data_IF_460657084360
#
_entry.id   IF_460657084360
#
_cell.length_a   1.000
_cell.length_b   1.000
_cell.length_c   1.000
_cell.angle_alpha   90.00
_cell.angle_beta   90.00
_cell.angle_gamma   90.00
#
_symmetry.space_group_name_H-M   'P 1'
#
loop_
_entity.id
_entity.type
_entity.pdbx_description
1 polymer ?
#
# COMPACT_ATOMS: atom_id res chain seq x y z
N UNK A 1 -4.11 -8.02 3.42
CA UNK A 1 -3.18 -6.89 2.73
C UNK A 1 -4.47 -6.54 2.13
N UNK A 2 -4.44 -4.80 2.00
CA UNK A 2 -4.87 -3.91 1.22
C UNK A 2 -4.15 -3.08 0.33
N UNK A 3 -4.61 -2.51 -1.00
CA UNK A 3 -3.47 -2.14 -1.86
C UNK A 3 -4.35 -1.19 -2.80
N UNK A 4 -4.02 -0.08 -2.29
CA UNK A 4 -4.52 1.15 -3.10
C UNK A 4 -3.91 1.94 -4.29
N UNK A 5 -4.43 1.38 -5.63
CA UNK A 5 -3.91 2.12 -6.92
C UNK A 5 -5.20 3.51 -7.29
N UNK A 6 -4.98 3.88 -8.02
CA UNK A 6 -5.02 5.10 -8.38
C UNK A 6 -6.68 5.27 -8.34
N UNK A 7 -6.16 6.52 -7.07
CA UNK A 7 -7.70 7.18 -7.27
C UNK A 7 -7.96 8.41 -7.32
N UNK A 8 -9.58 9.27 -7.61
CA UNK A 8 -9.56 10.78 -7.89
C UNK A 8 -9.19 11.50 -6.59
N UNK A 9 -8.39 12.40 -5.92
CA UNK A 9 -8.06 13.03 -5.27
C UNK A 9 -9.50 13.54 -3.89
N UNK A 10 -10.65 13.63 -4.51
CA UNK A 10 -11.61 13.98 -3.80
C UNK A 10 -12.28 12.74 -3.59
N UNK A 11 -11.55 11.66 -2.55
CA UNK A 11 -11.96 10.47 -1.89
C UNK A 11 -11.88 9.96 -0.72
N UNK A 12 -12.88 9.64 -0.10
CA UNK A 12 -13.22 10.00 1.55
C UNK A 12 -13.09 8.49 2.47
N UNK A 13 -12.13 7.95 1.70
CA UNK A 13 -11.89 6.32 2.22
C UNK A 13 -10.51 6.31 2.94
N UNK A 14 -9.96 7.40 3.09
CA UNK A 14 -8.70 7.60 4.00
C UNK A 14 -9.19 6.85 5.18
N UNK A 15 -10.06 7.44 6.10
CA UNK A 15 -10.04 7.29 7.13
C UNK A 15 -10.86 6.17 7.72
N UNK A 16 -11.19 5.32 6.78
CA UNK A 16 -12.08 4.10 6.82
C UNK A 16 -10.77 3.22 6.43
N UNK A 17 -9.76 3.09 5.95
CA UNK A 17 -8.13 2.50 5.74
C UNK A 17 -7.81 2.72 7.25
N UNK A 18 -7.63 3.77 7.45
CA UNK A 18 -6.84 4.20 8.92
C UNK A 18 -7.96 3.28 10.32
N UNK A 19 -8.89 3.37 10.00
CA UNK A 19 -9.98 2.68 11.06
C UNK A 19 -9.72 1.29 10.91
N UNK A 20 -9.77 0.64 9.71
CA UNK A 20 -9.82 -0.91 9.32
C UNK A 20 -8.05 -1.31 9.64
N UNK A 21 -7.36 -0.42 9.42
CA UNK A 21 -5.96 -1.39 9.68
C UNK A 21 -5.56 -0.63 11.42
N UNK A 22 -6.46 -0.14 12.28
CA UNK A 22 -6.14 0.15 13.62
C UNK A 22 -7.38 -1.19 14.02
N UNK A 23 -7.86 -1.47 13.51
CA UNK A 23 -9.03 -2.65 14.18
C UNK A 23 -8.39 -4.40 13.68
N UNK A 24 -7.91 -4.18 12.38
CA UNK A 24 -7.41 -5.21 12.22
C UNK A 24 -6.68 -5.44 12.08
N UNK A 25 -5.90 -7.03 11.52
CA UNK A 25 -4.05 -7.60 11.26
C UNK A 25 -4.26 -7.37 9.96
N UNK A 26 -4.26 -5.71 9.65
CA UNK A 26 -4.69 -5.34 7.62
C UNK A 26 -3.55 -4.74 7.78
N UNK A 27 -2.61 -5.32 6.58
CA UNK A 27 -1.70 -3.90 6.01
C UNK A 27 -1.82 -2.90 5.10
N UNK A 28 -1.97 -1.75 5.32
CA UNK A 28 -2.64 -0.84 3.81
C UNK A 28 -1.18 -0.52 3.23
N UNK A 29 -1.21 -0.74 1.60
CA UNK A 29 -0.49 -0.20 0.47
C UNK A 29 -1.34 1.11 -0.15
N UNK A 30 -0.55 2.04 -0.18
CA UNK A 30 -1.14 2.95 -1.17
C UNK A 30 0.58 3.70 -1.94
N UNK A 31 0.63 3.90 -3.10
CA UNK A 31 1.55 4.87 -3.67
C UNK A 31 0.45 6.37 -3.31
N UNK A 32 1.36 7.24 -4.32
CA UNK A 32 1.14 8.46 -5.03
C UNK A 32 0.23 9.15 -5.71
N UNK A 33 -0.49 7.97 -6.45
CA UNK A 33 -1.92 8.43 -7.50
C UNK A 33 -3.08 7.69 -6.65
N UNK A 34 -2.76 7.04 -5.20
CA UNK A 34 -3.92 6.97 -4.52
C UNK A 34 -4.45 7.91 -3.88
N UNK A 35 -3.99 8.97 -3.66
CA UNK A 35 -4.46 10.28 -3.25
C UNK A 35 -5.01 9.82 -1.50
N UNK A 36 -4.15 9.03 -1.02
CA UNK A 36 -4.46 8.49 -0.29
C UNK A 36 -3.47 9.37 1.30
N UNK A 37 -3.63 9.27 2.53
CA UNK A 37 -2.84 9.44 3.14
C UNK A 37 -3.30 8.56 4.93
N UNK A 38 -2.71 7.47 4.82
CA UNK A 38 -2.62 6.66 5.83
C UNK A 38 -1.67 6.96 6.73
N UNK A 39 -1.27 7.01 8.47
CA UNK A 39 -0.86 7.61 9.38
C UNK A 39 0.80 6.74 9.40
N UNK A 40 0.60 5.28 8.72
CA UNK A 40 2.26 4.83 8.66
C UNK A 40 1.95 4.49 7.00
N UNK A 41 2.91 5.43 6.30
CA UNK A 41 3.78 5.29 5.32
C UNK A 41 4.30 4.65 5.18
N UNK A 42 3.94 3.46 4.62
CA UNK A 42 4.86 2.07 4.46
C UNK A 42 5.94 2.43 3.22
N UNK A 43 7.27 2.80 3.22
CA UNK A 43 7.79 2.79 2.24
C UNK A 43 8.35 1.14 1.76
N UNK A 44 6.87 0.46 1.27
CA UNK A 44 6.86 -0.66 0.78
C UNK A 44 7.83 -1.21 -0.09
N UNK A 45 8.13 -0.34 -1.35
CA UNK A 45 8.91 -0.50 -2.10
C UNK A 45 10.41 -0.93 -1.42
N UNK A 46 10.89 0.24 -0.57
CA UNK A 46 12.32 0.23 0.03
C UNK A 46 12.08 -1.55 0.95
N UNK A 47 11.29 -1.96 1.51
CA UNK A 47 10.68 -3.04 2.36
C UNK A 47 11.24 -4.24 1.39
N UNK A 48 10.13 -4.02 0.51
CA UNK A 48 10.19 -5.57 -0.65
C UNK A 48 11.83 -5.18 -1.14
N UNK A 49 12.66 -4.43 -1.68
CA UNK A 49 14.10 -4.32 -1.94
C UNK A 49 15.11 -5.11 -1.07
N UNK A 50 15.10 -4.59 0.11
CA UNK A 50 15.64 -4.73 1.30
C UNK A 50 15.37 -6.21 1.63
N UNK A 51 14.14 -7.09 1.87
CA UNK A 51 14.23 -8.42 2.24
C UNK A 51 14.47 -9.34 1.50
N UNK A 52 15.27 -10.66 2.41
CA UNK A 52 15.05 -11.96 1.31
C UNK A 52 14.18 -12.84 1.10
N UNK A 53 14.60 -13.60 -0.03
CA UNK A 53 13.18 -14.43 -0.68
C UNK A 53 12.33 -14.96 0.94
N UNK A 54 12.99 -15.66 1.76
CA UNK A 54 12.67 -16.16 2.88
C UNK A 54 11.12 -15.01 3.73
N UNK A 55 12.36 -14.18 4.30
CA UNK A 55 11.35 -12.76 4.58
C UNK A 55 9.97 -12.15 3.54
N UNK A 56 10.38 -12.48 2.40
CA UNK A 56 9.13 -11.95 1.38
C UNK A 56 7.86 -13.05 1.75
N UNK A 57 8.40 -14.47 1.47
CA UNK A 57 7.17 -14.91 1.75
C UNK A 57 6.32 -15.17 2.95
N UNK A 58 6.89 -14.70 3.80
CA UNK A 58 6.48 -14.60 5.16
C UNK A 58 5.80 -12.95 5.09
N UNK A 59 5.73 -12.26 4.60
CA UNK A 59 5.42 -10.89 3.83
C UNK A 59 4.13 -11.13 3.18
N UNK A 60 4.11 -11.73 2.70
CA UNK A 60 2.80 -12.29 1.73
C UNK A 60 1.72 -12.25 1.98
N UNK A 61 0.71 -11.76 1.63
CA UNK A 61 -0.77 -11.56 2.49
C UNK A 61 -1.50 -13.11 1.85
N UNK A 62 -2.37 -13.91 3.09
CA UNK A 62 -3.29 -14.79 2.42
C UNK A 62 -4.39 -14.13 1.61
N UNK A 63 -4.92 -13.00 1.97
CA UNK A 63 -5.89 -12.04 0.98
C UNK A 63 -5.45 -10.68 0.81
N UNK A 64 -5.72 -10.45 -0.39
CA UNK A 64 -5.02 -9.61 -1.12
C UNK A 64 -6.45 -8.71 -1.69
N UNK A 65 -6.74 -7.26 -1.25
CA UNK A 65 -7.94 -6.36 -1.48
C UNK A 65 -7.20 -5.27 -2.33
N UNK A 66 -7.70 -5.42 -3.41
CA UNK A 66 -7.19 -3.99 -4.44
C UNK A 66 -8.53 -3.53 -4.68
N UNK A 67 -8.22 -2.10 -4.39
CA UNK A 67 -9.14 -0.62 -4.70
C UNK A 67 -8.73 0.12 -5.48
N UNK A 68 -9.32 0.83 -6.58
CA UNK A 68 -8.91 1.56 -7.59
C UNK A 68 -7.64 1.00 -8.81
N UNK A 69 -7.57 2.17 -9.54
CA UNK A 69 -6.92 1.95 -10.94
C UNK A 69 -5.65 1.30 -10.64
N UNK A 70 -4.54 1.35 -11.55
CA UNK A 70 -3.15 1.27 -11.47
C UNK A 70 -2.29 1.58 -10.41
N UNK A 71 -1.27 0.83 -9.68
CA UNK A 71 -0.42 0.91 -9.18
C UNK A 71 1.22 1.23 -10.13
N UNK A 72 1.31 2.50 -9.78
CA UNK A 72 3.34 2.23 -10.17
C UNK A 72 3.81 2.01 -10.00
N UNK A 73 3.96 1.00 -8.29
CA UNK A 73 5.21 0.64 -8.10
C UNK A 73 5.52 -0.97 -9.10
N UNK A 74 6.41 -1.22 -9.90
CA UNK A 74 6.67 -2.55 -10.22
C UNK A 74 7.85 -3.85 -9.10
N UNK A 75 8.01 -2.77 -7.81
CA UNK A 75 8.40 -3.93 -6.75
C UNK A 75 7.27 -4.80 -6.07
N UNK A 76 5.68 -4.01 -5.97
CA UNK A 76 4.62 -4.54 -5.30
C UNK A 76 3.83 -5.86 -6.80
N UNK A 77 4.33 -5.67 -8.18
CA UNK A 77 3.77 -6.38 -9.16
C UNK A 77 4.39 -7.55 -9.23
N UNK A 78 5.58 -7.39 -8.71
CA UNK A 78 7.08 -8.34 -8.63
C UNK A 78 6.62 -9.17 -7.65
N UNK A 79 6.67 -8.36 -6.50
CA UNK A 79 6.36 -9.42 -5.26
C UNK A 79 4.90 -10.36 -4.95
N UNK A 80 3.74 -9.29 -5.17
CA UNK A 80 2.71 -10.32 -5.36
C UNK A 80 2.58 -11.62 -6.43
N UNK A 81 3.11 -10.88 -7.41
CA UNK A 81 2.95 -12.24 -8.86
C UNK A 81 4.03 -13.34 -8.44
N UNK A 82 5.31 -13.38 -7.64
CA UNK A 82 6.19 -14.08 -7.43
C UNK A 82 5.75 -14.91 -6.23
N UNK A 83 4.94 -14.13 -5.00
CA UNK A 83 4.94 -14.88 -3.69
C UNK A 83 3.82 -15.57 -3.80
N UNK A 84 2.41 -14.94 -4.20
CA UNK A 84 1.16 -15.24 -4.56
C UNK A 84 0.77 -14.78 -3.20
N UNK A 85 -1.07 -15.22 -3.73
CA UNK A 85 -1.90 -15.04 -2.48
C UNK A 85 -2.72 -16.13 -2.40
N UNK A 86 -3.60 -16.12 -1.30
CA UNK A 86 -4.37 -17.13 -1.20
C UNK A 86 -5.55 -16.79 -1.91
N UNK A 87 -6.04 -16.02 -1.76
CA UNK A 87 -7.41 -15.49 -2.29
C UNK A 87 -7.10 -13.45 -2.80
N UNK A 88 -7.70 -13.17 -4.01
CA UNK A 88 -7.36 -12.14 -4.68
C UNK A 88 -8.95 -11.15 -4.72
N UNK A 89 -9.00 -10.30 -4.18
CA UNK A 89 -10.64 -9.67 -4.43
C UNK A 89 -10.15 -8.07 -4.72
N UNK A 90 -10.51 -8.02 -6.15
CA UNK A 90 -10.55 -6.43 -6.92
C UNK A 90 -11.96 -5.78 -6.59
N UNK A 91 -11.49 -4.89 -6.03
CA UNK A 91 -13.21 -4.16 -5.46
C UNK A 91 -13.84 -2.93 -6.54
N UNK A 92 -14.41 -3.13 -7.74
CA UNK A 92 -14.81 -1.97 -8.76
C UNK A 92 -16.70 -1.80 -8.74
N UNK A 93 -16.79 -1.25 -9.18
CA UNK A 93 -18.15 -0.59 -9.43
C UNK A 93 -18.59 -1.07 -11.08
N UNK A 94 -17.47 -1.08 -11.55
CA UNK A 94 -18.23 -1.86 -13.16
C UNK A 94 -18.08 -3.41 -12.90
N UNK A 95 -17.39 -3.66 -12.10
CA UNK A 95 -17.08 -5.45 -12.50
C UNK A 95 -16.09 -5.84 -13.61
N UNK A 96 -15.01 -4.78 -13.72
CA UNK A 96 -14.29 -5.10 -14.33
C UNK A 96 -13.32 -5.97 -14.15
N UNK A 97 -12.76 -6.56 -15.20
CA UNK A 97 -11.83 -7.61 -15.05
C UNK A 97 -10.60 -6.98 -15.17
N UNK A 98 -9.72 -6.77 -14.08
CA UNK A 98 -8.44 -6.21 -13.78
C UNK A 98 -7.46 -7.25 -13.23
N UNK A 99 -6.86 -8.40 -13.73
CA UNK A 99 -5.85 -8.97 -12.68
C UNK A 99 -4.51 -8.57 -12.84
N UNK A 100 -3.79 -7.28 -12.26
CA UNK A 100 -2.97 -6.66 -12.25
C UNK A 100 -1.42 -7.84 -11.77
N UNK A 101 -2.04 -8.14 -10.12
CA UNK A 101 -1.49 -9.12 -10.07
C UNK A 101 -1.03 -10.90 -10.54
N UNK A 102 -1.98 -10.89 -11.04
CA UNK A 102 -2.42 -12.36 -11.95
C UNK A 102 -2.18 -13.31 -11.10
N UNK A 103 -3.20 -13.20 -10.01
CA UNK A 103 -3.75 -14.06 -8.71
C UNK A 103 -5.70 -13.36 -8.32
N UNK A 104 -5.90 -13.08 -9.81
CA UNK A 104 -7.10 -12.75 -9.10
C UNK A 104 -8.67 -13.75 -9.01
N UNK A 105 -8.69 -14.20 -7.92
CA UNK A 105 -9.98 -15.11 -7.21
C UNK A 105 -11.59 -14.69 -7.53
N UNK A 106 -11.38 -13.03 -6.83
CA UNK A 106 -12.85 -12.57 -7.07
C UNK A 106 -13.07 -10.85 -7.52
N UNK A 107 -14.02 -10.63 -8.07
CA UNK A 107 -14.33 -9.79 -8.69
C UNK A 107 -15.74 -9.00 -7.31
N UNK A 108 -15.64 -7.82 -6.30
CA UNK A 108 -16.52 -7.54 -5.61
C UNK A 108 -17.35 -6.34 -6.40
N UNK A 109 -18.32 -6.47 -6.87
CA UNK A 109 -18.87 -5.35 -7.63
C UNK A 109 -19.44 -4.35 -6.60
N UNK A 110 -18.95 -3.41 -5.88
CA UNK A 110 -19.13 -2.19 -5.05
C UNK A 110 -18.33 -1.23 -5.28
N UNK A 111 -18.97 0.00 -5.00
CA UNK A 111 -18.07 1.23 -4.88
C UNK A 111 -17.20 1.40 -3.70
N UNK A 112 -15.97 1.67 -2.74
CA UNK A 112 -15.25 1.31 -2.63
C UNK A 112 -15.41 2.08 -0.88
N UNK A 113 -16.12 3.05 -0.81
CA UNK A 113 -16.92 3.49 0.51
C UNK A 113 -17.24 2.42 1.32
N UNK A 114 -18.41 2.14 0.26
CA UNK A 114 -19.64 1.50 1.00
C UNK A 114 -18.69 -0.25 1.35
N UNK A 115 -18.00 -0.86 0.36
CA UNK A 115 -17.03 -2.12 0.92
C UNK A 115 -16.66 -1.77 1.84
N UNK A 116 -15.35 -0.65 2.02
CA UNK A 116 -14.97 -0.42 3.11
C UNK A 116 -15.74 -0.29 4.25
N UNK A 117 -16.79 0.03 4.53
CA UNK A 117 -17.44 0.38 4.94
C UNK A 117 -17.93 -0.69 6.08
N UNK A 118 -18.23 -1.70 5.21
CA UNK A 118 -18.74 -3.11 5.81
C UNK A 118 -17.67 -3.59 6.08
N UNK A 119 -16.32 -3.58 5.94
CA UNK A 119 -15.07 -4.55 6.49
C UNK A 119 -15.07 -3.63 8.00
N UNK A 120 -14.90 -2.42 7.80
CA UNK A 120 -14.83 -1.60 9.18
C UNK A 120 -16.21 -1.70 10.54
N UNK A 121 -17.01 -1.87 10.01
CA UNK A 121 -17.95 -2.84 10.57
C UNK A 121 -18.04 -4.59 11.06
N UNK A 122 -17.01 -5.11 10.59
CA UNK A 122 -16.62 -6.12 10.90
C UNK A 122 -16.36 -6.28 12.51
N UNK A 123 -16.40 -7.06 13.44
CA UNK A 123 -15.61 -7.38 14.57
C UNK A 123 -14.33 -8.21 14.46
N UNK A 124 -13.30 -8.01 14.66
CA UNK A 124 -12.27 -8.71 14.64
C UNK A 124 -12.27 -10.31 15.58
N UNK A 125 -11.98 -11.15 14.70
CA UNK A 125 -12.47 -12.57 15.08
C UNK A 125 -11.53 -12.64 16.80
N UNK A 126 -12.26 -13.88 17.35
CA UNK A 126 -11.73 -13.89 18.80
C UNK A 126 -10.37 -14.78 18.70
N UNK A 127 -10.40 -15.21 17.65
CA UNK A 127 -8.86 -15.97 17.27
C UNK A 127 -7.54 -15.21 16.80
N UNK A 128 -8.14 -13.88 16.57
CA UNK A 128 -7.19 -13.04 16.13
C UNK A 128 -6.72 -12.22 17.66
N UNK A 129 -7.37 -12.04 18.63
CA UNK A 129 -7.35 -11.60 19.47
C UNK A 129 -6.42 -12.47 20.73
N UNK A 130 -6.15 -13.60 20.47
CA UNK A 130 -5.50 -14.65 21.53
C UNK A 130 -4.25 -15.32 20.72
N UNK A 131 -4.27 -14.98 19.46
CA UNK A 131 -2.37 -15.47 18.92
C UNK A 131 -1.32 -14.78 19.55
N UNK A 132 -0.66 -15.45 20.36
CA UNK A 132 0.71 -15.12 20.68
C UNK A 132 1.69 -14.72 19.24
N UNK A 133 1.15 -15.28 18.46
CA UNK A 133 2.05 -15.67 16.72
C UNK A 133 2.10 -13.90 16.67
N UNK A 134 3.14 -13.74 16.42
CA UNK A 134 3.35 -11.97 15.78
C UNK A 134 2.39 -12.13 14.39
N UNK A 135 1.38 -10.86 14.97
CA UNK A 135 0.44 -10.61 13.85
C UNK A 135 1.49 -10.01 12.78
N UNK A 136 0.40 -10.39 11.62
CA UNK A 136 0.91 -10.05 10.06
C UNK A 136 1.59 -8.29 10.25
N UNK A 137 1.14 -7.75 10.49
CA UNK A 137 0.99 -5.91 10.81
C UNK A 137 2.42 -5.84 11.30
N UNK A 138 3.03 -6.33 12.28
CA UNK A 138 3.94 -5.96 13.27
C UNK A 138 4.99 -6.79 12.09
N UNK A 139 4.90 -7.80 11.98
CA UNK A 139 5.97 -8.27 10.47
C UNK A 139 6.52 -7.17 9.76
N UNK A 140 5.25 -6.36 9.00
CA UNK A 140 5.79 -5.36 8.80
C UNK A 140 6.38 -4.13 9.07
N UNK A 141 5.76 -3.79 10.26
CA UNK A 141 6.19 -2.71 11.14
C UNK A 141 7.69 -2.87 11.85
N UNK A 142 7.80 -4.36 12.10
CA UNK A 142 9.73 -4.34 12.43
C UNK A 142 10.11 -4.33 10.97
N UNK A 143 9.90 -4.75 9.77
CA UNK A 143 11.08 -4.10 8.87
C UNK A 143 10.66 -2.91 8.39
N UNK A 144 9.51 -2.46 8.67
CA UNK A 144 9.83 -0.79 8.34
C UNK A 144 10.73 -0.29 9.36
N UNK A 145 10.84 -0.88 11.04
CA UNK A 145 11.61 0.13 11.79
C UNK A 145 12.76 -0.40 11.75
N UNK A 146 13.24 -1.04 10.80
CA UNK A 146 14.68 -1.56 10.36
C UNK A 146 15.41 -0.80 9.10
N UNK A 147 14.44 -0.38 8.44
CA UNK A 147 14.81 0.86 7.51
C UNK A 147 15.68 2.18 8.39
N UNK A 148 16.74 1.99 7.87
CA UNK A 148 17.46 3.23 8.06
C UNK A 148 17.48 4.34 6.65
N UNK A 149 17.57 5.48 6.87
CA UNK A 149 17.54 6.61 6.34
C UNK A 149 18.93 6.51 5.33
N UNK A 150 18.88 6.37 4.26
CA UNK A 150 20.39 6.77 4.04
C UNK A 150 21.40 8.01 3.62
N UNK A 151 22.01 7.62 4.00
CA UNK A 151 23.56 9.13 3.95
C UNK A 151 23.33 9.72 2.59
N UNK A 152 22.24 10.69 2.03
CA UNK A 152 22.33 10.93 1.05
C UNK A 152 23.18 11.28 0.13
N UNK A 153 24.44 11.11 -0.13
CA UNK A 153 25.25 12.16 -1.12
C UNK A 153 24.57 13.09 -2.31
N UNK A 154 25.45 13.88 -2.13
CA UNK A 154 25.13 14.86 -3.91
C UNK A 154 24.49 13.94 -4.89
N UNK A 155 23.57 13.77 -5.51
CA UNK A 155 22.90 12.93 -6.55
C UNK A 155 21.86 13.51 -6.41
N UNK A 156 21.20 12.78 -7.61
CA UNK A 156 19.73 13.59 -8.34
C UNK A 156 18.26 13.59 -7.07
N UNK A 157 18.70 12.67 -6.33
CA UNK A 157 17.73 12.03 -5.14
C UNK A 157 17.76 13.77 -4.14
N UNK A 158 19.10 14.03 -3.66
CA UNK A 158 19.77 15.38 -2.87
C UNK A 158 19.32 15.93 -3.61
N UNK A 159 19.41 16.80 -4.94
CA UNK A 159 18.51 17.71 -5.55
C UNK A 159 17.83 18.02 -5.47
N UNK A 160 16.82 16.89 -5.54
CA UNK A 160 14.89 17.00 -5.51
C UNK A 160 14.99 17.36 -4.18
N UNK A 161 15.59 16.12 -3.40
CA UNK A 161 14.85 16.54 -1.65
C UNK A 161 15.41 18.21 -1.13
N UNK A 162 16.63 18.59 -1.66
CA UNK A 162 17.04 20.64 -1.91
C UNK A 162 15.71 20.98 -2.11
N UNK A 163 15.31 20.87 -3.12
CA UNK A 163 14.00 21.57 -3.49
C UNK A 163 13.04 21.21 -3.24
N UNK A 164 12.29 20.46 -2.62
CA UNK A 164 11.43 20.20 -2.04
C UNK A 164 11.40 20.90 -0.85
N UNK A 165 12.42 20.57 -0.42
CA UNK A 165 12.30 21.41 1.24
C UNK A 165 12.58 22.88 1.62
N UNK A 166 13.28 23.64 0.06
CA UNK A 166 13.02 25.22 -0.07
C UNK A 166 12.00 25.90 -0.99
N UNK A 167 10.71 24.85 -1.11
CA UNK A 167 9.62 25.06 -1.73
C UNK A 167 8.45 26.28 -0.77
N UNK A 168 8.28 27.27 -0.85
CA UNK A 168 6.87 28.11 -0.38
C UNK A 168 5.75 26.90 -0.04
N UNK A 169 5.06 27.46 0.83
CA UNK A 169 3.86 26.76 1.17
C UNK A 169 3.37 26.92 0.35
N UNK A 170 2.04 26.41 -0.21
CA UNK A 170 0.86 26.29 -1.06
C UNK A 170 1.46 26.32 -2.69
N UNK A 171 2.36 25.70 -3.00
CA UNK A 171 2.41 26.11 -4.28
C UNK A 171 2.30 24.18 -4.57
N UNK A 172 2.06 24.56 -6.01
CA UNK A 172 1.27 23.40 -6.82
C UNK A 172 2.44 22.66 -8.01
N UNK A 173 3.16 21.84 -7.27
CA UNK A 173 4.04 20.64 -8.06
C UNK A 173 3.34 20.03 -8.90
N UNK A 174 4.42 20.03 -10.78
CA UNK A 174 4.24 18.78 -11.84
C UNK A 174 5.16 17.81 -11.74
N UNK A 175 5.07 17.20 -11.27
CA UNK A 175 6.24 15.68 -11.70
C UNK A 175 6.11 15.00 -13.45
N UNK A 176 6.98 15.17 -14.03
CA UNK A 176 7.29 14.38 -15.19
C UNK A 176 6.94 13.11 -14.98
N UNK A 177 6.38 11.78 -16.05
CA UNK A 177 6.01 10.84 -15.29
C UNK A 177 8.00 9.94 -15.32
N UNK A 178 7.85 8.72 -14.30
CA UNK A 178 9.67 7.95 -14.50
C UNK A 178 9.96 8.69 -13.61
N UNK A 179 11.58 8.87 -13.51
CA UNK A 179 12.14 9.46 -12.53
C UNK A 179 12.32 10.59 -11.80
N UNK A 180 11.58 11.55 -12.28
CA UNK A 180 11.21 12.45 -11.50
C UNK A 180 9.66 12.41 -10.09
N UNK A 181 9.04 11.43 -11.02
CA UNK A 181 7.97 10.61 -9.35
C UNK A 181 8.54 10.32 -8.40
N UNK A 182 9.70 8.86 -8.53
CA UNK A 182 10.52 8.01 -7.86
C UNK A 182 11.35 9.18 -6.86
N UNK A 183 11.67 9.93 -7.10
CA UNK A 183 12.91 11.52 -6.65
C UNK A 183 12.17 11.71 -5.92
N UNK A 184 10.55 12.27 -6.10
CA UNK A 184 10.10 13.11 -5.12
C UNK A 184 9.45 12.28 -3.87
N UNK A 185 9.07 10.78 -3.76
CA UNK A 185 8.55 9.81 -3.19
C UNK A 185 9.48 9.55 -1.59
#
# INVERSE_FOLDING_TARGET
MIVVGQLPPENNISELLKSISRKHNVVVLSDHLSNIIVDDNLHYDTIIISSSETELKELAPDLLITIGGHTVSKKIKYFLRTFGVSEHWHISNSGDVVDTYQQLTDIIKSDNETFLSYINELSPSQDEAQNEAESYKELWNKKRALLTAPEIKYSDLYAVGMLLSSLPENVSLHFANSHSVYLSQ
#
